data_IF_550903254304
#
_entry.id   IF_550903254304
#
_cell.length_a   1.000
_cell.length_b   1.000
_cell.length_c   1.000
_cell.angle_alpha   90.00
_cell.angle_beta   90.00
_cell.angle_gamma   90.00
#
_symmetry.space_group_name_H-M   'P 1'
#
loop_
_entity.id
_entity.type
_entity.pdbx_description
1 polymer ?
#
# COMPACT_ATOMS: atom_id res chain seq x y z
N UNK A 1 8.04 19.62 22.48
CA UNK A 1 8.21 19.11 21.32
C UNK A 1 7.40 20.18 21.05
N UNK A 2 6.61 20.83 20.16
CA UNK A 2 5.82 21.79 18.89
C UNK A 2 4.85 20.99 17.97
N UNK A 3 3.73 20.32 18.59
CA UNK A 3 3.19 19.72 16.94
C UNK A 3 3.27 20.59 15.73
N UNK A 4 3.99 20.12 14.92
CA UNK A 4 3.41 20.85 13.09
C UNK A 4 2.28 20.83 13.35
N UNK A 5 1.05 22.23 13.61
CA UNK A 5 -0.33 21.76 13.92
C UNK A 5 -1.01 21.63 12.52
N UNK A 6 0.03 21.86 11.46
CA UNK A 6 -0.73 21.71 9.91
C UNK A 6 0.20 20.35 9.28
N UNK A 7 0.07 19.32 9.00
CA UNK A 7 1.17 18.47 8.48
C UNK A 7 0.24 18.89 6.88
N UNK A 8 1.27 19.10 6.18
CA UNK A 8 0.86 19.24 4.33
C UNK A 8 0.28 17.47 4.04
N UNK A 9 -0.76 17.45 3.48
CA UNK A 9 -1.16 16.04 3.17
C UNK A 9 -1.46 16.96 2.01
N UNK A 10 -0.99 15.51 0.66
CA UNK A 10 -1.58 15.81 -0.55
C UNK A 10 -1.94 14.28 -1.40
N UNK A 11 -3.05 14.52 -2.42
CA UNK A 11 -3.91 13.31 -2.46
C UNK A 11 -2.65 13.24 -4.10
N UNK A 12 -2.52 11.74 -4.52
CA UNK A 12 -2.01 11.73 -5.89
C UNK A 12 -2.64 10.41 -6.39
N UNK A 13 -3.03 10.49 -7.93
CA UNK A 13 -3.64 9.26 -8.63
C UNK A 13 -4.71 9.89 -8.78
N UNK A 14 -5.59 9.23 -10.06
CA UNK A 14 -6.85 9.48 -10.59
C UNK A 14 -7.74 8.76 -9.30
N UNK A 15 -9.30 9.72 -9.44
CA UNK A 15 -9.98 9.35 -8.70
C UNK A 15 -10.60 7.44 -8.79
N UNK A 16 -10.36 7.32 -7.46
CA UNK A 16 -11.15 5.36 -7.66
C UNK A 16 -9.40 5.05 -7.22
N UNK A 17 -8.16 5.44 -7.55
CA UNK A 17 -6.84 4.79 -7.68
C UNK A 17 -5.74 6.06 -6.68
N UNK A 18 -6.51 7.05 -5.77
CA UNK A 18 -5.84 7.87 -5.47
C UNK A 18 -5.33 7.81 -4.12
N UNK A 19 -4.48 8.05 -3.44
CA UNK A 19 -4.32 8.09 -2.41
C UNK A 19 -3.31 9.34 -1.45
N UNK A 20 -3.58 9.64 -0.34
CA UNK A 20 -3.30 10.59 0.26
C UNK A 20 -1.95 10.02 1.09
N UNK A 21 -1.02 11.15 0.72
CA UNK A 21 0.59 11.37 1.71
C UNK A 21 0.63 12.45 2.30
N UNK A 22 1.50 12.20 2.79
CA UNK A 22 2.20 13.57 3.96
C UNK A 22 3.32 14.16 2.53
N UNK A 23 3.51 15.37 2.04
CA UNK A 23 3.98 15.73 0.92
C UNK A 23 5.15 16.23 2.07
N UNK A 24 4.95 17.03 3.03
CA UNK A 24 6.21 17.76 3.95
C UNK A 24 7.37 16.89 4.73
N UNK A 25 7.08 15.12 4.73
CA UNK A 25 7.78 14.40 5.01
C UNK A 25 9.04 13.79 3.57
N UNK A 26 8.64 14.06 2.65
CA UNK A 26 9.33 14.14 1.24
C UNK A 26 10.29 14.87 0.50
N UNK A 27 9.76 16.79 0.77
CA UNK A 27 10.36 17.50 -0.53
C UNK A 27 11.85 17.79 0.08
N UNK A 28 13.01 17.24 1.33
CA UNK A 28 13.86 17.33 1.26
C UNK A 28 14.83 16.12 1.26
N UNK A 29 14.08 14.89 0.88
CA UNK A 29 15.00 13.50 0.74
C UNK A 29 15.31 13.42 -0.31
N UNK A 30 16.74 13.19 -0.16
CA UNK A 30 17.82 12.45 -0.99
C UNK A 30 17.29 11.70 -1.74
N UNK A 31 16.29 10.06 -1.54
CA UNK A 31 16.01 9.23 -2.05
C UNK A 31 14.57 8.90 -1.18
N UNK A 32 13.42 8.84 -2.02
CA UNK A 32 12.07 8.18 -1.52
C UNK A 32 12.18 6.67 -2.23
N UNK A 33 11.55 6.09 -1.30
CA UNK A 33 11.68 4.55 -1.64
C UNK A 33 9.90 4.21 -1.45
N UNK A 34 9.37 3.90 -2.55
CA UNK A 34 7.59 3.64 -2.33
C UNK A 34 7.14 2.33 -3.06
N UNK A 35 6.52 1.37 -1.94
CA UNK A 35 6.01 0.36 -2.03
C UNK A 35 4.27 0.39 -2.43
N UNK A 36 4.52 0.21 -3.56
CA UNK A 36 3.17 0.76 -3.77
C UNK A 36 2.26 -1.49 -4.64
N UNK A 37 1.72 -1.86 -3.45
CA UNK A 37 0.66 -3.03 -3.80
C UNK A 37 -0.75 -2.49 -3.92
N UNK A 38 -1.01 -3.44 -4.96
CA UNK A 38 -2.23 -3.73 -6.13
C UNK A 38 -2.64 -2.28 -6.55
N UNK A 39 -1.83 -2.22 -7.63
CA UNK A 39 -1.78 -1.34 -8.80
C UNK A 39 -2.69 -1.37 -9.56
N UNK A 40 -3.34 -2.57 -9.89
CA UNK A 40 -4.55 -2.51 -10.70
C UNK A 40 -4.04 -2.22 -12.47
N UNK A 41 -5.16 -1.74 -12.72
CA UNK A 41 -4.60 -1.44 -14.20
C UNK A 41 -4.55 0.17 -14.63
N UNK A 42 -4.22 0.52 -13.25
CA UNK A 42 -3.56 2.30 -13.12
C UNK A 42 -2.60 2.20 -12.34
N UNK A 43 -1.73 3.10 -13.11
CA UNK A 43 -0.58 3.24 -12.49
C UNK A 43 -0.26 5.01 -11.93
N UNK A 44 -1.28 5.75 -12.14
CA UNK A 44 -1.61 7.26 -11.84
C UNK A 44 -1.01 7.75 -10.46
N UNK A 45 -0.82 6.99 -9.46
CA UNK A 45 -0.81 7.28 -7.95
C UNK A 45 0.90 7.34 -8.44
N UNK A 46 1.56 6.24 -8.45
CA UNK A 46 2.97 6.07 -8.76
C UNK A 46 3.64 6.70 -9.66
N UNK A 47 2.79 7.25 -10.42
CA UNK A 47 3.43 8.20 -11.78
C UNK A 47 3.17 9.69 -11.20
N UNK A 48 2.49 10.11 -10.65
CA UNK A 48 2.18 11.65 -10.29
C UNK A 48 3.21 11.88 -8.96
N UNK A 49 3.64 10.72 -8.09
CA UNK A 49 4.84 10.70 -6.86
C UNK A 49 6.01 10.46 -8.12
N UNK A 50 6.55 9.78 -8.56
CA UNK A 50 7.70 10.05 -9.36
C UNK A 50 7.63 11.10 -10.42
N UNK A 51 6.79 11.57 -11.01
CA UNK A 51 6.83 12.77 -11.49
C UNK A 51 7.46 13.85 -10.34
N UNK A 52 6.11 14.17 -9.30
CA UNK A 52 6.54 15.30 -8.70
C UNK A 52 8.02 15.04 -7.47
N UNK A 53 8.22 14.10 -7.54
CA UNK A 53 9.63 14.13 -6.61
C UNK A 53 10.50 12.83 -7.70
N UNK A 54 11.72 13.24 -8.52
CA UNK A 54 12.63 12.84 -9.38
C UNK A 54 13.67 11.80 -8.69
N UNK A 55 13.80 11.70 -7.74
CA UNK A 55 14.31 11.00 -6.64
C UNK A 55 13.50 9.78 -5.68
N UNK A 56 12.09 9.89 -6.41
CA UNK A 56 11.27 8.64 -5.74
C UNK A 56 11.65 7.51 -6.70
N UNK A 57 12.24 6.60 -6.04
CA UNK A 57 11.69 4.96 -6.56
C UNK A 57 10.90 4.30 -6.74
N UNK A 58 9.85 3.89 -7.60
CA UNK A 58 8.52 3.17 -7.62
C UNK A 58 9.16 2.06 -7.23
N UNK A 59 8.56 0.64 -6.47
CA UNK A 59 8.44 -0.42 -6.45
C UNK A 59 7.09 -1.06 -6.13
N UNK A 60 6.22 -1.70 -7.53
CA UNK A 60 4.96 -1.55 -7.77
C UNK A 60 5.27 -3.20 -7.55
N UNK A 61 3.59 -3.67 -6.95
CA UNK A 61 3.33 -5.32 -6.99
C UNK A 61 2.18 -5.26 -7.30
N UNK A 62 1.52 -6.16 -7.93
CA UNK A 62 0.08 -6.76 -8.31
C UNK A 62 0.17 -8.24 -8.59
N UNK A 63 -0.58 -9.42 -7.91
CA UNK A 63 -0.65 -10.70 -8.67
C UNK A 63 -1.54 -11.30 -9.50
N UNK A 64 -2.14 -10.23 -9.82
CA UNK A 64 -3.42 -10.13 -10.82
C UNK A 64 -3.16 -10.34 -12.32
N UNK A 65 -3.39 -11.15 -13.03
CA UNK A 65 -3.31 -11.20 -14.37
C UNK A 65 -3.37 -10.17 -15.29
N UNK A 66 -4.44 -9.46 -14.98
CA UNK A 66 -4.51 -8.33 -15.76
C UNK A 66 -3.54 -6.91 -15.15
N UNK A 67 -3.66 -7.00 -13.86
CA UNK A 67 -2.46 -6.05 -13.80
C UNK A 67 -1.26 -6.20 -14.41
N UNK A 68 -0.58 -7.70 -14.44
CA UNK A 68 0.55 -7.82 -15.02
C UNK A 68 0.49 -8.16 -16.45
N UNK A 69 -0.53 -8.11 -16.99
CA UNK A 69 -0.21 -7.52 -18.33
C UNK A 69 -0.38 -6.06 -18.80
N UNK A 70 -1.31 -4.98 -17.64
CA UNK A 70 -1.35 -3.93 -17.89
C UNK A 70 0.05 -3.29 -18.18
N UNK A 71 0.75 -3.82 -17.14
CA UNK A 71 1.89 -3.01 -16.94
C UNK A 71 3.51 -3.06 -18.02
N UNK A 72 3.11 -4.71 -18.45
CA UNK A 72 3.73 -5.15 -19.28
C UNK A 72 3.54 -4.43 -20.63
N UNK A 73 2.36 -3.96 -20.65
CA UNK A 73 2.05 -3.29 -22.04
C UNK A 73 2.32 -1.32 -21.65
N UNK A 74 2.44 -1.25 -20.68
CA UNK A 74 2.63 0.43 -19.85
C UNK A 74 4.62 1.04 -20.75
N UNK A 75 3.99 1.78 -21.42
CA UNK A 75 5.33 2.65 -21.38
C UNK A 75 5.73 3.20 -20.28
N UNK A 76 7.13 2.28 -19.62
CA UNK A 76 7.66 2.72 -18.71
C UNK A 76 8.84 3.17 -18.23
N UNK A 77 9.17 3.89 -20.31
CA UNK A 77 10.23 5.23 -20.19
C UNK A 77 9.89 5.95 -19.64
N UNK A 78 8.36 6.79 -19.30
CA UNK A 78 8.09 7.60 -18.79
C UNK A 78 8.31 7.91 -16.69
N UNK A 79 8.96 7.10 -16.75
CA UNK A 79 9.31 6.92 -15.02
C UNK A 79 10.72 7.02 -14.76
N UNK A 80 11.15 7.77 -13.85
CA UNK A 80 12.65 8.47 -13.42
C UNK A 80 13.08 6.53 -13.09
N UNK A 81 12.10 5.93 -12.45
CA UNK A 81 12.72 4.48 -11.57
C UNK A 81 11.69 3.51 -11.39
N UNK A 82 11.11 2.48 -11.86
CA UNK A 82 9.72 1.71 -11.72
C UNK A 82 10.19 0.49 -11.74
N UNK A 83 9.94 -0.51 -10.86
CA UNK A 83 10.33 -1.87 -10.85
C UNK A 83 8.66 -2.44 -10.69
N UNK A 84 8.32 -3.53 -10.98
CA UNK A 84 7.06 -4.09 -10.97
C UNK A 84 7.43 -5.58 -10.60
N UNK A 85 6.57 -6.57 -9.78
CA UNK A 85 6.90 -7.39 -9.42
C UNK A 85 5.77 -8.02 -8.90
N UNK A 86 5.53 -9.53 -10.02
CA UNK A 86 4.23 -10.08 -10.22
C UNK A 86 3.99 -10.86 -9.01
N UNK A 87 3.59 -10.83 -7.98
CA UNK A 87 2.94 -11.29 -6.57
C UNK A 87 2.58 -10.79 -5.88
N UNK A 88 1.84 -11.14 -4.62
CA UNK A 88 1.34 -10.23 -3.26
C UNK A 88 1.99 -9.94 -2.51
N UNK A 89 1.22 -9.56 -1.47
CA UNK A 89 1.99 -9.23 0.21
C UNK A 89 0.73 -10.11 1.23
N UNK A 90 1.42 -10.76 2.03
CA UNK A 90 0.30 -11.78 2.89
C UNK A 90 1.53 -11.34 4.08
N UNK A 91 0.34 -12.41 5.18
CA UNK A 91 1.08 -12.38 6.41
C UNK A 91 2.27 -13.35 6.41
N UNK A 92 2.30 -14.25 4.99
CA UNK A 92 3.24 -15.75 5.23
C UNK A 92 3.78 -15.85 3.91
N UNK A 93 5.25 -16.59 3.57
CA UNK A 93 5.66 -16.41 2.40
C UNK A 93 5.13 -18.20 1.71
N UNK A 94 4.41 -17.57 1.28
CA UNK A 94 3.33 -19.51 0.71
C UNK A 94 3.18 -19.22 -1.10
N UNK A 95 2.69 -20.06 -1.73
CA UNK A 95 1.71 -20.28 -2.63
C UNK A 95 0.34 -19.72 -2.02
N UNK A 96 -0.31 -19.23 -2.68
CA UNK A 96 -2.17 -19.30 -2.15
C UNK A 96 -2.88 -19.69 -2.90
N UNK A 97 -4.12 -19.88 -2.94
CA UNK A 97 -5.33 -19.61 -3.72
C UNK A 97 -5.60 -18.09 -4.04
N UNK A 98 -5.59 -17.76 -5.32
CA UNK A 98 -6.27 -16.01 -5.54
C UNK A 98 -7.27 -15.84 -6.04
N UNK A 99 -8.27 -15.63 -5.72
CA UNK A 99 -9.72 -15.78 -6.48
C UNK A 99 -9.99 -14.44 -7.28
N UNK A 100 -9.68 -14.93 -8.60
CA UNK A 100 -11.10 -13.96 -9.54
C UNK A 100 -11.87 -12.87 -8.96
N UNK A 101 -11.91 -11.77 -9.88
CA UNK A 101 -12.85 -10.68 -9.77
C UNK A 101 -14.11 -11.87 -10.10
N UNK A 102 -15.71 -11.55 -9.42
CA UNK A 102 -16.56 -12.02 -10.14
C UNK A 102 -17.04 -11.26 -11.36
N UNK A 103 -17.15 -10.23 -11.61
CA UNK A 103 -17.05 -9.69 -12.73
C UNK A 103 -15.87 -9.75 -13.86
N UNK A 104 -15.88 -10.32 -14.55
CA UNK A 104 -14.64 -10.82 -15.36
C UNK A 104 -13.81 -9.05 -15.98
N UNK A 105 -14.86 -7.77 -16.38
CA UNK A 105 -14.67 -6.96 -16.49
C UNK A 105 -14.09 -5.93 -15.38
N UNK A 106 -13.69 -6.29 -14.17
CA UNK A 106 -12.97 -5.66 -13.00
C UNK A 106 -11.25 -6.63 -12.72
N UNK A 107 -10.73 -5.66 -11.92
CA UNK A 107 -9.49 -6.08 -11.98
C UNK A 107 -8.96 -7.07 -10.71
N UNK A 108 -9.53 -6.51 -9.27
CA UNK A 108 -8.92 -7.01 -8.25
C UNK A 108 -9.84 -8.36 -7.99
N UNK A 109 -8.39 -9.31 -7.58
CA UNK A 109 -8.49 -10.12 -6.96
C UNK A 109 -8.07 -9.87 -5.38
N UNK A 110 -8.02 -11.52 -5.11
CA UNK A 110 -8.29 -11.20 -3.51
C UNK A 110 -7.38 -12.98 -2.84
N UNK A 111 -6.62 -12.75 -1.74
CA UNK A 111 -6.87 -14.22 -1.24
C UNK A 111 -7.93 -14.64 -0.29
N UNK A 112 -8.58 -13.48 0.19
CA UNK A 112 -9.82 -13.44 0.75
C UNK A 112 -11.22 -13.66 0.54
N UNK A 113 -11.69 -14.65 0.32
CA UNK A 113 -13.16 -14.92 -0.15
C UNK A 113 -13.77 -14.11 0.41
N UNK A 114 -14.64 -13.41 -1.07
CA UNK A 114 -15.47 -12.07 -0.50
C UNK A 114 -16.34 -12.07 -1.39
N UNK A 115 -17.40 -10.96 -1.56
CA UNK A 115 -18.85 -11.15 -2.26
C UNK A 115 -18.05 -10.58 -3.72
N UNK A 116 -17.21 -10.19 -3.76
CA UNK A 116 -16.51 -9.33 -4.90
C UNK A 116 -15.82 -10.35 -5.92
N UNK A 117 -15.52 -11.73 -5.45
CA UNK A 117 -14.58 -12.54 -6.12
C UNK A 117 -15.16 -13.85 -6.59
N UNK A 118 -15.00 -14.38 -7.75
CA UNK A 118 -15.81 -15.99 -7.88
C UNK A 118 -15.01 -16.86 -7.79
N UNK A 119 -15.39 -17.76 -6.46
CA UNK A 119 -14.95 -19.20 -5.70
C UNK A 119 -14.60 -19.98 -6.68
N UNK A 120 -15.14 -19.90 -8.18
CA UNK A 120 -14.31 -21.23 -9.20
C UNK A 120 -13.79 -20.92 -9.96
N UNK A 121 -12.57 -19.26 -10.04
CA UNK A 121 -12.09 -18.80 -10.81
C UNK A 121 -10.64 -18.55 -9.82
N UNK A 122 -9.80 -19.48 -9.97
CA UNK A 122 -8.65 -19.26 -8.93
C UNK A 122 -7.76 -19.60 -9.59
N UNK A 123 -6.60 -18.79 -9.08
CA UNK A 123 -4.88 -18.82 -9.59
C UNK A 123 -4.22 -19.14 -8.32
N UNK A 124 -3.14 -20.04 -8.74
CA UNK A 124 -2.16 -19.72 -7.87
C UNK A 124 -1.14 -18.70 -7.84
N UNK A 125 -1.00 -17.99 -6.80
CA UNK A 125 -0.33 -16.61 -6.64
C UNK A 125 0.92 -16.86 -5.86
N UNK A 126 2.35 -16.41 -5.71
CA UNK A 126 3.74 -16.53 -4.82
C UNK A 126 2.62 -14.68 -3.85
N UNK A 127 2.78 -15.00 -2.63
CA UNK A 127 2.59 -13.96 -1.50
C UNK A 127 4.16 -13.91 -0.98
N UNK A 128 4.28 -12.70 -0.34
CA UNK A 128 5.64 -12.77 0.68
C UNK A 128 5.32 -12.02 1.65
N UNK A 129 5.97 -12.09 2.78
CA UNK A 129 5.90 -11.46 4.10
C UNK A 129 6.91 -9.57 3.44
N UNK A 130 5.90 -8.46 4.34
CA UNK A 130 6.94 -7.29 3.60
C UNK A 130 8.62 -7.39 4.23
N UNK A 131 8.77 -8.08 4.90
CA UNK A 131 10.30 -8.46 5.69
C UNK A 131 10.92 -9.27 4.67
N UNK A 132 10.72 -10.03 3.77
CA UNK A 132 10.79 -11.11 3.27
C UNK A 132 11.06 -9.82 1.65
N UNK A 133 10.14 -9.15 0.81
CA UNK A 133 10.61 -8.68 0.26
C UNK A 133 11.60 -7.15 0.13
N UNK A 134 11.29 -6.73 1.42
CA UNK A 134 12.43 -5.33 1.72
C UNK A 134 13.93 -6.55 1.97
N UNK A 135 13.96 -7.52 2.53
CA UNK A 135 15.51 -8.11 2.40
C UNK A 135 15.14 -8.71 0.74
N UNK A 136 14.87 -8.50 0.21
CA UNK A 136 14.97 -9.08 -1.38
C UNK A 136 15.57 -7.94 -2.47
N UNK A 137 14.78 -6.57 -1.58
CA UNK A 137 15.41 -5.62 -2.45
C UNK A 137 16.71 -4.82 -1.66
N UNK A 138 17.05 -5.19 -0.98
CA UNK A 138 18.14 -4.87 0.07
C UNK A 138 17.92 -3.60 0.79
N UNK A 139 16.12 -3.54 1.18
CA UNK A 139 15.76 -2.14 1.37
C UNK A 139 15.64 -2.54 3.35
N UNK A 140 15.86 -1.96 4.16
CA UNK A 140 16.13 -1.34 5.83
C UNK A 140 15.20 -0.49 5.83
N UNK A 141 14.24 -0.01 5.02
CA UNK A 141 13.86 1.77 4.97
C UNK A 141 12.50 1.65 4.20
N UNK A 142 11.51 2.24 4.23
CA UNK A 142 10.24 2.34 2.98
C UNK A 142 9.65 3.81 3.79
N UNK A 143 9.59 5.00 3.02
CA UNK A 143 8.99 6.44 2.86
C UNK A 143 7.79 6.01 2.72
N UNK A 144 7.31 5.23 1.86
CA UNK A 144 5.32 5.18 1.59
C UNK A 144 5.33 3.80 1.39
N UNK A 145 4.44 3.13 2.07
CA UNK A 145 3.78 1.71 1.68
C UNK A 145 2.67 2.20 1.04
N UNK A 146 1.98 1.80 0.18
CA UNK A 146 0.96 2.12 -0.55
C UNK A 146 0.22 0.42 -0.22
N UNK A 147 -0.81 0.76 0.32
CA UNK A 147 -1.57 -1.22 0.29
C UNK A 147 -3.03 -0.98 -0.08
N UNK A 148 -3.62 -1.57 -1.22
CA UNK A 148 -4.85 -1.61 -1.08
C UNK A 148 -4.76 -3.43 -1.92
N UNK A 149 -4.99 -4.36 -1.26
CA UNK A 149 -4.38 -5.75 -1.12
C UNK A 149 -6.08 -6.52 -0.54
N UNK A 150 -7.35 -6.07 -1.03
CA UNK A 150 -8.65 -6.66 -1.15
C UNK A 150 -8.67 -7.56 -0.16
N UNK A 151 -8.50 -6.73 1.22
CA UNK A 151 -9.21 -7.77 2.75
C UNK A 151 -7.69 -8.46 3.41
N UNK A 152 -6.91 -9.01 2.59
CA UNK A 152 -5.41 -9.13 2.97
C UNK A 152 -4.85 -8.33 4.37
N UNK A 153 -5.19 -6.73 4.06
CA UNK A 153 -4.42 -6.11 5.29
C UNK A 153 -4.83 -6.61 6.63
N UNK A 154 -5.70 -6.81 6.90
CA UNK A 154 -6.22 -6.94 8.54
C UNK A 154 -5.33 -8.34 9.09
N UNK A 155 -4.85 -9.09 8.05
CA UNK A 155 -3.55 -10.03 8.54
C UNK A 155 -2.06 -9.23 8.41
N UNK A 156 -2.29 -8.86 7.46
CA UNK A 156 -0.92 -8.69 6.90
C UNK A 156 -0.51 -7.03 7.57
N UNK A 157 -1.08 -6.13 8.33
CA UNK A 157 -0.83 -5.36 8.78
C UNK A 157 0.04 -5.33 10.09
N UNK A 158 -0.98 -6.47 11.28
CA UNK A 158 -0.71 -6.78 12.14
C UNK A 158 0.47 -7.29 12.45
N UNK A 159 0.85 -8.56 11.22
CA UNK A 159 2.34 -9.03 10.89
C UNK A 159 3.57 -8.56 10.25
N UNK A 160 3.22 -7.58 9.70
CA UNK A 160 4.53 -6.39 9.31
C UNK A 160 4.67 -5.26 10.14
N UNK A 161 3.70 -5.09 11.39
CA UNK A 161 3.89 -4.09 12.42
C UNK A 161 5.05 -4.91 13.41
N UNK A 162 4.79 -6.46 13.77
CA UNK A 162 5.90 -7.17 14.35
C UNK A 162 7.34 -7.01 13.75
N UNK A 163 7.30 -7.15 12.42
CA UNK A 163 8.55 -7.36 11.69
C UNK A 163 9.76 -5.96 11.37
N UNK A 164 8.92 -5.29 11.15
CA UNK A 164 9.37 -3.90 10.35
C UNK A 164 9.17 -3.03 10.50
N UNK A 165 9.54 -2.20 11.46
CA UNK A 165 9.59 -0.65 12.36
C UNK A 165 9.52 0.36 11.38
N UNK A 166 10.47 0.53 9.98
CA UNK A 166 11.03 1.36 9.92
C UNK A 166 9.97 1.93 8.35
N UNK A 167 9.12 1.77 8.39
CA UNK A 167 7.94 2.65 7.65
C UNK A 167 7.75 3.92 7.73
N UNK A 168 7.32 5.04 6.97
CA UNK A 168 7.74 6.32 7.83
C UNK A 168 5.67 6.36 7.15
N UNK A 169 5.29 6.29 6.14
CA UNK A 169 3.92 6.37 5.70
C UNK A 169 3.30 5.00 5.35
N UNK A 170 1.97 5.13 5.89
CA UNK A 170 1.09 3.85 5.66
C UNK A 170 -0.03 4.53 4.86
N UNK A 171 0.04 4.25 3.58
CA UNK A 171 -1.65 4.70 3.30
C UNK A 171 -2.25 3.25 2.71
N UNK A 172 -3.52 2.96 3.13
CA UNK A 172 -4.29 2.33 3.08
C UNK A 172 -5.28 2.14 2.80
N UNK A 173 -6.12 1.19 1.50
CA UNK A 173 -7.83 1.16 1.27
C UNK A 173 -7.82 -0.36 2.52
N UNK A 174 -8.78 0.11 2.81
CA UNK A 174 -9.82 -0.96 4.19
C UNK A 174 -10.78 -1.69 3.54
N UNK A 175 -11.02 -2.92 3.56
CA UNK A 175 -12.05 -3.75 2.89
C UNK A 175 -12.82 -4.16 4.08
N UNK A 176 -13.04 -3.57 5.45
CA UNK A 176 -13.94 -4.04 6.43
C UNK A 176 -15.43 -4.44 5.97
N UNK A 177 -15.66 -4.17 5.09
CA UNK A 177 -17.05 -4.41 4.39
C UNK A 177 -17.27 -5.78 4.02
N UNK A 178 -15.69 -6.70 3.44
CA UNK A 178 -15.76 -7.95 3.12
C UNK A 178 -16.05 -8.95 4.51
N UNK A 179 -16.03 -8.44 5.59
CA UNK A 179 -15.89 -9.29 6.85
C UNK A 179 -17.13 -8.47 7.67
N UNK A 180 -17.85 -10.17 8.20
CA UNK A 180 -18.87 -9.48 9.23
C UNK A 180 -18.62 -9.33 10.66
N UNK A 181 -17.32 -9.30 10.85
CA UNK A 181 -16.83 -8.21 12.10
C UNK A 181 -16.06 -6.98 11.43
N UNK A 182 -15.85 -6.51 9.99
CA UNK A 182 -15.12 -5.73 9.37
C UNK A 182 -14.93 -4.37 10.44
N UNK A 183 -16.26 -3.87 11.10
CA UNK A 183 -15.51 -2.95 11.88
C UNK A 183 -14.91 -3.07 13.57
N UNK A 184 -14.91 -4.06 13.90
CA UNK A 184 -13.95 -4.12 14.97
C UNK A 184 -12.37 -4.68 14.26
N UNK A 185 -12.09 -5.58 13.05
CA UNK A 185 -11.18 -5.39 12.46
C UNK A 185 -10.74 -4.18 12.34
N UNK A 186 -11.10 -3.15 11.75
CA UNK A 186 -10.75 -1.60 11.32
C UNK A 186 -10.45 -1.10 12.38
N UNK A 187 -11.41 -1.55 13.15
CA UNK A 187 -11.05 -0.61 14.94
C UNK A 187 -9.61 -1.43 15.50
N UNK A 188 -9.47 -2.48 15.33
CA UNK A 188 -8.37 -3.35 15.89
C UNK A 188 -6.77 -2.92 15.30
N UNK A 189 -6.75 -2.75 13.87
CA UNK A 189 -6.19 -2.35 13.16
C UNK A 189 -5.53 -0.92 13.73
N UNK A 190 -6.51 0.26 13.68
CA UNK A 190 -6.28 1.65 14.23
C UNK A 190 -5.47 1.77 15.50
N UNK A 191 -5.98 0.57 16.31
CA UNK A 191 -5.84 0.67 17.65
C UNK A 191 -3.96 0.24 17.85
N UNK A 192 -4.13 -0.45 17.21
CA UNK A 192 -2.60 -1.51 16.88
C UNK A 192 -1.65 -0.36 16.13
N UNK A 193 -1.90 0.26 15.33
CA UNK A 193 -1.55 1.40 14.51
C UNK A 193 -0.29 2.38 15.31
N UNK A 194 -1.78 2.69 16.65
CA UNK A 194 -1.32 3.70 17.18
C UNK A 194 -0.01 3.39 18.68
N UNK A 195 -0.58 2.10 18.72
CA UNK A 195 0.32 1.49 19.51
C UNK A 195 1.72 1.02 19.41
N UNK A 196 1.81 0.97 17.92
CA UNK A 196 3.26 1.55 16.99
C UNK A 196 3.43 2.85 16.94
N UNK A 197 2.71 4.11 17.75
CA UNK A 197 3.67 5.38 17.35
C UNK A 197 3.57 5.66 16.07
N UNK A 198 2.22 5.01 14.87
CA UNK A 198 1.96 5.76 14.00
C UNK A 198 0.40 6.59 14.27
N UNK A 199 0.52 7.79 13.47
CA UNK A 199 -1.04 8.75 14.02
C UNK A 199 -1.89 8.85 12.86
N UNK A 200 -3.18 8.35 12.54
CA UNK A 200 -4.13 8.74 11.80
C UNK A 200 -3.90 10.24 11.10
N UNK A 201 -3.51 10.27 10.16
CA UNK A 201 -3.07 12.01 9.91
C UNK A 201 -4.25 12.41 8.57
N UNK A 202 -5.03 11.25 7.78
CA UNK A 202 -5.89 12.01 6.44
C UNK A 202 -6.78 11.14 6.00
N UNK A 203 -8.24 10.80 6.47
CA UNK A 203 -8.84 9.87 5.80
C UNK A 203 -10.09 10.76 4.51
N UNK A 204 -9.96 9.91 3.49
CA UNK A 204 -10.84 9.66 2.56
C UNK A 204 -12.31 10.02 2.29
N UNK A 205 -13.25 10.66 2.07
CA UNK A 205 -14.17 11.02 1.69
C UNK A 205 -15.11 9.55 1.59
N UNK A 206 -14.81 8.59 0.95
CA UNK A 206 -15.36 7.21 1.40
C UNK A 206 -15.17 6.44 2.92
N UNK A 207 -14.34 7.07 3.87
CA UNK A 207 -13.93 6.35 4.50
C UNK A 207 -12.98 5.29 4.52
N UNK A 208 -12.38 4.83 3.56
CA UNK A 208 -12.12 3.43 3.19
C UNK A 208 -10.18 3.67 3.04
N UNK A 209 -9.83 4.94 2.26
CA UNK A 209 -8.84 4.85 2.41
C UNK A 209 -8.14 6.32 3.44
N UNK A 210 -7.04 5.63 4.12
CA UNK A 210 -6.24 6.06 5.09
C UNK A 210 -5.09 6.33 5.30
N UNK A 211 -4.40 7.62 5.77
CA UNK A 211 -3.04 7.49 5.63
C UNK A 211 -2.49 7.82 7.51
N UNK A 212 -1.66 6.65 7.71
CA UNK A 212 -0.87 6.70 8.98
C UNK A 212 0.53 7.35 8.57
N UNK A 213 0.98 8.01 9.74
CA UNK A 213 2.26 8.27 9.51
C UNK A 213 2.95 8.25 10.98
N UNK A 214 4.13 7.49 10.78
CA UNK A 214 5.30 7.70 12.38
C UNK A 214 5.21 8.88 12.92
N UNK A 215 5.29 8.81 14.31
CA UNK A 215 4.88 10.07 15.04
C UNK A 215 6.57 10.50 15.10
N UNK A 216 7.60 9.30 14.93
CA UNK A 216 9.22 10.06 15.26
C UNK A 216 9.65 10.36 13.90
N UNK A 217 8.89 10.67 12.69
CA UNK A 217 8.99 11.25 11.15
C UNK A 217 7.85 13.03 11.33
N UNK A 218 7.10 12.90 12.16
CA UNK A 218 6.33 13.58 12.31
C UNK A 218 6.47 14.63 12.85
N UNK A 219 7.64 14.32 14.02
CA UNK A 219 8.11 15.52 14.78
C UNK A 219 9.27 16.14 14.65
N UNK A 220 9.82 16.63 14.28
CA UNK A 220 11.03 17.18 13.51
C UNK A 220 11.87 17.32 14.58
N UNK A 221 13.02 16.57 14.50
CA UNK A 221 14.26 16.64 15.40
C UNK A 221 14.65 18.22 15.16
N UNK A 222 14.57 18.97 15.84
CA UNK A 222 15.50 19.82 16.27
C UNK A 222 16.63 19.73 16.82
N UNK A 223 17.76 19.01 15.94
CA UNK A 223 18.95 19.10 17.00
C UNK A 223 19.81 20.36 15.94
#
# INVERSE_FOLDING_TARGET
>A
MKRKTNIAVKTFGEKGYSFSVCSDLLEEKEKIIVYSFGIGENLSFSKELNDRYKNCKIYAFDPTPKAIKYVEEYDKSSFGFFEFFPFGLSDKDEIVDFYLPLNVSYVSGSEVMNPGVDKNRVIKVQMHTLKYIMQMLDHTYIDILKLDIEGSEFTTVPQLLEECQNIEQICVEVHHRFYADGDIRLHDMICLLKQYEYHLAEISESEEELLFIKNNFAYDKKE
#
